data_IF_934474428249
#
_entry.id   IF_934474428249
#
_cell.length_a   1.000
_cell.length_b   1.000
_cell.length_c   1.000
_cell.angle_alpha   90.00
_cell.angle_beta   90.00
_cell.angle_gamma   90.00
#
_symmetry.space_group_name_H-M   'P 1'
#
loop_
_entity.id
_entity.type
_entity.pdbx_description
1 polymer ?
#
# COMPACT_ATOMS: atom_id res chain seq x y z
N UNK A 1 2.79 -2.08 21.87
CA UNK A 1 2.10 -2.62 21.18
C UNK A 1 2.30 -3.86 20.55
N UNK A 2 1.28 -4.63 20.43
CA UNK A 2 1.25 -6.17 20.29
C UNK A 2 0.47 -6.61 18.95
N UNK A 3 1.24 -7.10 17.57
CA UNK A 3 1.25 -6.71 16.35
C UNK A 3 0.80 -8.38 15.68
N UNK A 4 -0.23 -8.54 15.30
CA UNK A 4 -0.02 -10.25 14.80
C UNK A 4 -0.23 -9.96 13.13
N UNK A 5 0.35 -10.56 12.19
CA UNK A 5 0.38 -10.84 10.38
C UNK A 5 -0.24 -11.84 10.10
N UNK A 6 -1.23 -11.90 9.62
CA UNK A 6 -1.99 -13.17 8.84
C UNK A 6 -1.57 -12.83 7.03
N UNK A 7 -1.23 -13.78 6.58
CA UNK A 7 -0.51 -13.69 5.47
C UNK A 7 0.59 -12.99 5.15
N UNK A 8 1.90 -13.83 5.38
CA UNK A 8 3.47 -13.28 5.04
C UNK A 8 4.08 -13.56 4.02
N UNK A 9 3.41 -13.35 2.75
CA UNK A 9 3.33 -12.83 1.64
C UNK A 9 4.71 -11.74 1.37
N UNK A 10 4.60 -11.10 0.17
CA UNK A 10 5.57 -9.66 0.19
C UNK A 10 5.05 -8.75 0.54
N UNK A 11 3.71 -7.70 1.11
CA UNK A 11 3.69 -7.36 2.18
C UNK A 11 3.52 -7.41 3.29
N UNK A 12 2.98 -8.59 4.08
CA UNK A 12 3.25 -9.07 5.73
C UNK A 12 4.70 -9.14 5.69
N UNK A 13 5.85 -9.88 4.96
CA UNK A 13 7.53 -9.55 5.11
C UNK A 13 8.15 -8.03 4.75
N UNK A 14 7.51 -7.13 4.23
CA UNK A 14 7.89 -5.96 3.89
C UNK A 14 7.79 -5.10 5.31
N UNK A 15 6.33 -5.30 5.72
CA UNK A 15 5.54 -4.66 7.36
C UNK A 15 6.48 -5.37 8.20
N UNK A 16 6.96 -7.01 8.45
CA UNK A 16 7.60 -7.38 9.34
C UNK A 16 8.59 -7.14 9.00
N UNK A 17 10.20 -6.68 8.17
CA UNK A 17 11.07 -5.63 8.27
C UNK A 17 10.97 -4.69 8.81
N UNK A 18 9.80 -4.23 8.65
CA UNK A 18 10.10 -2.30 9.71
C UNK A 18 9.44 -2.44 10.83
N UNK A 19 8.80 -3.19 11.25
CA UNK A 19 8.48 -3.84 12.59
C UNK A 19 9.68 -3.59 13.53
N UNK A 20 10.27 -4.84 12.76
CA UNK A 20 11.19 -5.56 13.69
C UNK A 20 12.53 -4.13 14.03
N UNK A 21 12.58 -2.83 13.23
CA UNK A 21 13.16 -1.67 13.93
C UNK A 21 12.82 -0.91 14.79
N UNK A 22 11.56 -0.80 15.25
CA UNK A 22 10.90 -0.26 16.03
C UNK A 22 10.51 -0.99 17.47
N UNK A 23 11.76 -0.21 18.74
CA UNK A 23 11.47 -1.01 19.63
C UNK A 23 9.84 -0.97 20.72
N UNK A 24 9.43 -0.04 19.92
CA UNK A 24 8.02 -0.50 20.96
C UNK A 24 6.87 -0.94 20.30
N UNK A 25 7.00 -1.52 19.20
CA UNK A 25 5.95 -2.41 18.87
C UNK A 25 6.38 -4.04 18.88
N UNK A 26 5.97 -5.27 19.07
CA UNK A 26 6.65 -6.15 18.58
C UNK A 26 5.81 -7.36 17.81
N UNK A 27 6.02 -8.20 16.90
CA UNK A 27 5.03 -8.79 16.32
C UNK A 27 5.18 -10.14 17.10
N UNK A 28 4.34 -10.55 17.43
CA UNK A 28 3.84 -11.37 18.41
C UNK A 28 3.53 -12.59 17.67
N UNK A 29 3.05 -12.88 16.72
CA UNK A 29 2.44 -13.71 16.16
C UNK A 29 2.45 -13.70 14.33
N UNK A 30 2.82 -14.82 13.59
CA UNK A 30 2.56 -14.37 12.06
C UNK A 30 1.88 -15.72 11.95
N UNK A 31 0.73 -15.91 11.06
CA UNK A 31 -0.16 -17.45 10.49
C UNK A 31 -0.02 -17.15 9.02
N UNK A 32 0.60 -18.15 8.70
CA UNK A 32 0.35 -18.53 6.96
C UNK A 32 0.63 -19.50 6.59
N UNK A 33 -0.05 -20.34 5.52
CA UNK A 33 -0.17 -21.63 5.24
C UNK A 33 0.85 -22.52 4.96
N UNK A 34 2.12 -21.72 5.03
CA UNK A 34 3.50 -22.24 3.80
C UNK A 34 4.04 -22.87 5.18
N UNK A 35 5.08 -23.79 4.78
CA UNK A 35 6.10 -24.26 5.76
C UNK A 35 7.51 -23.10 6.08
N UNK A 36 7.08 -23.35 7.03
CA UNK A 36 8.37 -21.87 8.42
C UNK A 36 9.63 -21.82 8.20
N UNK A 37 10.23 -22.67 7.87
CA UNK A 37 11.45 -22.63 6.98
C UNK A 37 11.48 -21.91 5.68
N UNK A 38 10.62 -22.02 5.09
CA UNK A 38 10.36 -20.85 3.57
C UNK A 38 10.17 -19.96 3.76
N UNK A 39 8.97 -19.58 4.87
CA UNK A 39 8.91 -18.14 5.10
C UNK A 39 10.04 -17.67 5.75
N UNK A 40 10.67 -18.12 6.75
CA UNK A 40 12.20 -17.46 7.19
C UNK A 40 12.84 -17.70 5.98
N UNK A 41 13.13 -18.26 5.06
CA UNK A 41 13.87 -18.53 4.07
C UNK A 41 13.77 -17.04 3.31
N UNK A 42 12.39 -17.00 3.08
CA UNK A 42 12.08 -15.92 2.04
C UNK A 42 12.23 -14.35 2.67
N UNK A 43 12.04 -14.13 3.82
CA UNK A 43 12.35 -13.11 5.00
C UNK A 43 13.73 -12.86 4.65
N UNK A 44 14.92 -13.74 5.24
CA UNK A 44 16.23 -13.53 4.48
C UNK A 44 16.71 -13.12 3.49
N UNK A 45 16.18 -13.65 2.62
CA UNK A 45 16.56 -13.43 1.15
C UNK A 45 15.62 -13.40 0.35
N UNK A 46 15.75 -11.40 -0.01
CA UNK A 46 14.37 -11.25 -0.90
C UNK A 46 15.34 -10.44 -2.33
N UNK A 47 14.97 -10.92 -3.63
CA UNK A 47 15.16 -10.33 -4.93
C UNK A 47 15.11 -9.07 -5.30
N UNK A 48 13.93 -8.60 -4.25
CA UNK A 48 14.17 -6.71 -4.56
C UNK A 48 14.46 -6.26 -3.51
N UNK A 49 13.81 -6.35 -2.19
CA UNK A 49 14.20 -5.50 -0.73
C UNK A 49 15.85 -6.28 -0.31
N UNK A 50 16.40 -6.59 -1.18
CA UNK A 50 17.59 -7.56 -0.53
C UNK A 50 17.56 -8.23 1.06
N UNK A 51 18.77 -8.81 1.63
CA UNK A 51 18.84 -9.40 2.41
C UNK A 51 18.41 -8.96 3.67
N UNK A 52 18.18 -9.79 4.30
CA UNK A 52 17.09 -8.95 5.48
C UNK A 52 18.36 -8.83 6.69
N UNK A 53 18.75 -7.50 7.38
CA UNK A 53 19.56 -7.06 8.36
C UNK A 53 19.54 -7.90 9.82
N UNK A 54 20.10 -9.11 10.38
CA UNK A 54 19.92 -9.53 11.68
C UNK A 54 19.83 -11.18 11.07
N UNK A 55 19.70 -11.77 11.88
CA UNK A 55 20.06 -13.12 12.33
C UNK A 55 18.62 -14.03 12.21
N UNK A 56 17.64 -14.82 11.41
CA UNK A 56 16.99 -15.24 11.56
C UNK A 56 17.26 -16.76 12.24
N UNK A 57 16.12 -17.48 12.38
CA UNK A 57 16.21 -18.95 13.37
C UNK A 57 14.54 -19.45 13.69
N UNK A 58 14.61 -20.22 13.34
CA UNK A 58 13.37 -20.95 13.60
C UNK A 58 13.56 -22.48 14.34
N UNK A 59 13.05 -22.33 16.34
CA UNK A 59 12.72 -23.66 16.61
C UNK A 59 11.88 -23.71 17.39
N UNK A 60 11.15 -24.46 17.76
CA UNK A 60 9.28 -24.99 18.03
C UNK A 60 8.70 -24.18 17.72
N UNK A 61 8.73 -24.15 16.01
CA UNK A 61 7.13 -23.24 15.72
C UNK A 61 7.31 -21.86 15.97
N UNK A 62 8.56 -21.25 16.20
CA UNK A 62 9.00 -20.29 16.97
C UNK A 62 9.79 -19.68 15.58
N UNK A 63 9.56 -18.05 15.05
CA UNK A 63 10.56 -17.34 14.46
C UNK A 63 11.24 -16.55 15.21
N UNK A 64 12.64 -16.66 15.72
CA UNK A 64 13.15 -15.85 16.80
C UNK A 64 14.65 -14.78 15.97
N UNK A 65 14.20 -13.35 15.83
CA UNK A 65 15.17 -12.49 15.50
C UNK A 65 15.91 -11.85 16.14
N UNK A 66 16.90 -10.97 15.81
CA UNK A 66 18.22 -10.32 16.77
C UNK A 66 16.65 -9.52 17.95
N UNK A 67 15.59 -9.03 17.33
CA UNK A 67 14.90 -8.54 17.95
C UNK A 67 13.27 -8.92 18.57
N UNK A 68 12.85 -9.66 17.55
CA UNK A 68 11.78 -10.52 18.34
C UNK A 68 11.93 -11.75 18.18
N UNK A 69 10.68 -12.22 18.91
CA UNK A 69 10.31 -13.91 19.29
C UNK A 69 8.81 -13.72 18.68
N UNK A 70 8.73 -14.63 17.71
CA UNK A 70 7.26 -14.66 16.95
C UNK A 70 6.85 -15.96 16.68
N UNK A 71 5.39 -16.20 17.31
CA UNK A 71 4.94 -17.52 17.38
C UNK A 71 4.34 -17.67 15.80
N UNK A 72 4.64 -18.83 15.10
CA UNK A 72 4.22 -19.09 13.71
C UNK A 72 3.24 -20.03 13.20
N UNK A 73 2.09 -19.70 13.14
CA UNK A 73 1.13 -20.37 13.13
C UNK A 73 0.22 -20.93 12.16
N UNK A 74 -0.01 -21.93 11.65
CA UNK A 74 -0.61 -22.51 10.26
C UNK A 74 -1.95 -23.07 10.34
N UNK A 75 -3.11 -21.42 10.70
CA UNK A 75 -4.40 -21.98 10.29
C UNK A 75 -5.07 -21.27 9.66
N UNK A 76 -6.00 -22.19 8.69
CA UNK A 76 -6.95 -21.32 7.45
C UNK A 76 -8.22 -20.72 8.03
N UNK A 77 -8.56 -20.99 8.94
CA UNK A 77 -9.83 -20.12 9.46
C UNK A 77 -9.79 -19.10 10.09
N UNK A 78 -9.45 -17.87 10.46
CA UNK A 78 -9.27 -16.79 11.19
C UNK A 78 -9.69 -16.74 12.60
N UNK A 79 -10.98 -17.83 12.38
CA UNK A 79 -11.99 -17.89 13.61
C UNK A 79 -11.23 -18.36 14.76
N UNK A 80 -10.16 -19.78 14.13
CA UNK A 80 -9.52 -20.66 15.35
C UNK A 80 -8.35 -19.77 15.55
N UNK A 81 -7.72 -18.80 15.56
CA UNK A 81 -6.08 -18.04 15.58
C UNK A 81 -6.48 -17.53 16.90
N UNK A 82 -5.59 -18.01 17.80
CA UNK A 82 -5.58 -17.85 19.08
C UNK A 82 -4.60 -16.50 19.65
N UNK A 83 -6.16 -15.27 19.22
CA UNK A 83 -5.22 -13.69 18.97
C UNK A 83 -5.12 -13.30 20.69
N UNK A 84 -6.45 -13.95 21.60
CA UNK A 84 -6.49 -13.55 22.66
C UNK A 84 -5.28 -13.85 23.51
N UNK A 85 -4.65 -15.38 23.31
CA UNK A 85 -3.75 -15.90 24.27
C UNK A 85 -2.07 -14.84 24.02
N UNK A 86 -2.43 -14.04 22.97
CA UNK A 86 -1.29 -13.04 22.23
C UNK A 86 -1.56 -11.80 22.48
N UNK A 87 -2.57 -11.71 23.56
CA UNK A 87 -2.75 -10.22 23.74
C UNK A 87 -2.63 -9.62 22.31
N UNK A 88 -3.44 -9.23 21.50
CA UNK A 88 -3.18 -9.12 19.99
C UNK A 88 -3.81 -7.69 19.89
N UNK A 89 -3.33 -6.56 20.14
CA UNK A 89 -3.90 -4.93 19.77
C UNK A 89 -4.55 -4.95 18.12
N UNK A 90 -3.43 -5.51 17.08
CA UNK A 90 -3.90 -5.29 16.05
C UNK A 90 -3.82 -6.13 14.83
N UNK A 91 -4.32 -6.75 14.67
CA UNK A 91 -4.10 -7.91 13.25
C UNK A 91 -3.92 -7.15 11.78
N UNK A 92 -2.69 -7.33 11.47
CA UNK A 92 -2.40 -6.92 9.68
C UNK A 92 -3.51 -7.95 9.10
N UNK A 93 -4.02 -7.66 8.47
CA UNK A 93 -4.22 -9.17 7.69
C UNK A 93 -3.80 -8.84 5.74
N UNK A 94 -2.76 -9.44 5.30
CA UNK A 94 -2.33 -9.65 4.42
C UNK A 94 -2.47 -10.61 3.22
N UNK A 95 -3.31 -11.37 3.31
CA UNK A 95 -3.32 -12.22 3.16
C UNK A 95 -3.81 -12.00 1.31
N UNK A 96 -4.66 -11.39 1.26
CA UNK A 96 -5.49 -10.76 0.39
C UNK A 96 -6.94 -11.61 -0.11
N UNK A 97 -7.07 -12.34 0.69
CA UNK A 97 -8.51 -13.47 0.87
C UNK A 97 -9.56 -12.86 1.87
N UNK A 98 -9.14 -12.43 2.50
CA UNK A 98 -10.26 -12.03 3.80
C UNK A 98 -10.27 -10.49 3.23
N UNK A 99 -11.64 -9.95 2.64
CA UNK A 99 -11.73 -8.63 2.10
C UNK A 99 -12.77 -7.98 2.79
N UNK A 100 -14.00 -9.25 3.30
CA UNK A 100 -15.21 -8.51 3.53
C UNK A 100 -15.45 -8.07 4.74
N UNK A 101 -16.22 -7.29 5.43
CA UNK A 101 -16.19 -7.44 6.94
C UNK A 101 -16.84 -8.71 7.76
N UNK A 102 -17.70 -9.41 7.25
CA UNK A 102 -17.64 -10.42 7.68
C UNK A 102 -16.57 -11.61 8.41
N UNK A 103 -15.47 -11.73 7.36
CA UNK A 103 -14.41 -11.88 7.64
C UNK A 103 -13.66 -11.52 8.14
N UNK A 104 -13.53 -10.36 8.45
CA UNK A 104 -12.36 -9.52 9.07
C UNK A 104 -12.95 -9.56 10.60
N UNK A 105 -14.40 -9.73 10.65
CA UNK A 105 -14.51 -9.93 12.06
C UNK A 105 -14.21 -11.08 13.19
N UNK A 106 -13.74 -12.06 12.00
CA UNK A 106 -13.47 -13.41 12.57
C UNK A 106 -12.08 -13.10 13.40
N UNK A 107 -11.52 -12.44 13.18
CA UNK A 107 -9.97 -11.49 13.99
C UNK A 107 -10.41 -10.95 15.34
N UNK A 108 -11.32 -10.32 15.01
CA UNK A 108 -11.47 -9.78 16.49
C UNK A 108 -12.55 -10.16 17.37
N UNK A 109 -13.19 -11.42 16.95
CA UNK A 109 -14.27 -12.70 17.99
C UNK A 109 -12.88 -13.64 18.16
N UNK A 110 -11.58 -13.47 17.41
CA UNK A 110 -10.40 -14.60 18.02
C UNK A 110 -10.45 -13.78 19.15
N UNK A 111 -10.13 -12.31 19.48
CA UNK A 111 -9.52 -12.09 20.60
C UNK A 111 -8.58 -10.58 20.37
N UNK A 112 -8.18 -10.28 18.67
CA UNK A 112 -7.70 -9.24 18.33
C UNK A 112 -8.57 -7.83 18.64
N UNK A 113 -8.22 -7.15 18.83
CA UNK A 113 -8.87 -5.46 19.38
C UNK A 113 -9.40 -4.82 18.15
N UNK A 114 -8.15 -4.97 17.44
CA UNK A 114 -8.48 -3.95 15.67
C UNK A 114 -7.55 -5.01 14.85
N UNK A 115 -8.34 -5.03 13.69
CA UNK A 115 -7.50 -5.25 12.10
C UNK A 115 -7.42 -4.28 10.83
N UNK A 116 -5.95 -4.06 10.68
CA UNK A 116 -5.93 -3.41 9.51
C UNK A 116 -6.04 -4.27 8.36
N UNK A 117 -6.64 -4.52 7.18
CA UNK A 117 -6.69 -4.60 6.08
C UNK A 117 -5.72 -4.22 4.72
N UNK A 118 -5.35 -4.80 4.08
CA UNK A 118 -4.17 -4.45 3.52
C UNK A 118 -3.96 -4.67 1.88
N UNK A 119 -5.52 -4.26 1.56
CA UNK A 119 -6.19 -4.25 0.59
C UNK A 119 -7.10 -3.60 0.60
N UNK A 120 -7.58 -3.05 -0.52
CA UNK A 120 -9.25 -2.16 -0.74
C UNK A 120 -10.87 -3.56 -0.33
N UNK A 121 -11.25 -3.06 0.83
CA UNK A 121 -12.46 -3.83 1.19
C UNK A 121 -13.52 -4.01 0.10
N UNK A 122 -14.25 -4.99 0.25
CA UNK A 122 -15.09 -5.29 -1.41
C UNK A 122 -16.32 -5.50 -0.52
N UNK A 123 -16.50 -4.78 0.72
CA UNK A 123 -17.72 -4.29 1.28
C UNK A 123 -17.61 -3.39 2.27
N UNK A 124 -18.57 -2.77 2.69
CA UNK A 124 -18.58 -1.52 3.46
C UNK A 124 -18.04 -1.67 5.15
N UNK A 125 -16.62 -1.59 5.26
CA UNK A 125 -16.33 -1.76 6.74
C UNK A 125 -16.50 -0.32 7.51
N UNK A 126 -15.46 -0.21 9.06
CA UNK A 126 -15.53 0.80 9.65
C UNK A 126 -14.68 2.44 8.98
N UNK A 127 -13.81 2.27 8.09
CA UNK A 127 -13.20 3.25 7.61
C UNK A 127 -12.03 2.55 6.47
N UNK A 128 -11.87 3.62 5.31
CA UNK A 128 -10.67 3.42 4.97
C UNK A 128 -10.21 4.56 4.77
N UNK A 129 -8.80 4.56 5.26
CA UNK A 129 -7.58 5.67 5.36
C UNK A 129 -6.63 5.54 4.50
N UNK A 130 -6.33 6.49 3.88
CA UNK A 130 -4.70 7.07 3.08
C UNK A 130 -4.09 7.89 3.90
N UNK A 131 -3.19 8.04 4.68
CA UNK A 131 -2.53 8.95 5.16
C UNK A 131 -2.29 10.60 4.72
N UNK A 132 -1.92 11.16 5.49
CA UNK A 132 -2.14 12.70 4.57
C UNK A 132 -3.64 12.95 3.84
N UNK A 133 -4.43 12.45 3.56
CA UNK A 133 -5.79 12.66 3.11
C UNK A 133 -6.96 13.16 3.97
N UNK A 134 -7.01 11.65 4.18
CA UNK A 134 -8.68 11.50 4.95
C UNK A 134 -8.28 10.98 6.86
N UNK A 135 -6.82 10.82 6.97
CA UNK A 135 -6.61 10.36 8.68
C UNK A 135 -7.32 10.97 9.96
N UNK A 136 -7.26 12.36 9.86
CA UNK A 136 -8.38 12.81 10.39
C UNK A 136 -9.68 12.39 10.96
N UNK A 137 -10.53 11.71 10.06
CA UNK A 137 -11.48 10.95 9.86
C UNK A 137 -11.71 9.58 10.69
N UNK A 138 -10.54 9.19 11.16
CA UNK A 138 -10.12 7.92 11.77
C UNK A 138 -10.52 8.43 13.49
N UNK A 139 -11.21 7.47 14.30
CA UNK A 139 -11.31 7.22 15.44
C UNK A 139 -11.15 6.06 16.35
N UNK A 140 -11.30 5.97 17.45
CA UNK A 140 -10.66 4.89 18.35
C UNK A 140 -11.93 4.01 18.35
N UNK A 141 -13.48 4.21 17.53
CA UNK A 141 -14.06 3.04 17.56
C UNK A 141 -14.14 2.82 16.44
N UNK A 142 -13.31 2.90 15.57
CA UNK A 142 -13.21 1.99 14.20
C UNK A 142 -12.32 0.71 14.42
N UNK A 143 -12.65 -0.53 14.15
CA UNK A 143 -12.16 -1.51 14.59
C UNK A 143 -11.61 -2.62 13.68
N UNK A 144 -12.13 -2.01 12.43
CA UNK A 144 -11.77 -2.60 11.07
C UNK A 144 -11.26 -1.48 9.83
N UNK A 145 -10.29 -1.36 9.58
CA UNK A 145 -9.39 -0.60 8.87
C UNK A 145 -8.76 -1.07 7.55
N UNK A 146 -9.38 -0.27 6.45
CA UNK A 146 -8.83 -0.96 5.17
C UNK A 146 -7.72 0.64 4.78
N UNK A 147 -5.90 0.11 4.70
CA UNK A 147 -5.10 1.13 4.36
C UNK A 147 -5.20 1.23 2.37
N UNK A 148 -6.65 1.16 2.25
CA UNK A 148 -6.57 1.32 0.69
C UNK A 148 -5.70 0.62 -0.18
N UNK A 149 -5.09 0.79 -1.95
CA UNK A 149 -4.13 0.19 -2.56
C UNK A 149 -2.94 1.05 -2.11
N UNK A 150 -2.21 0.56 -2.76
CA UNK A 150 -0.82 1.24 -3.06
C UNK A 150 -0.67 2.24 -4.22
N UNK A 151 -1.19 2.18 -5.55
CA UNK A 151 -1.56 3.17 -6.20
C UNK A 151 -3.11 3.98 -5.53
N UNK A 152 -3.93 4.17 -4.65
CA UNK A 152 -4.24 4.67 -3.92
C UNK A 152 -3.57 5.73 -3.35
N UNK A 153 -2.85 4.94 -2.50
CA UNK A 153 -2.21 6.25 -1.65
C UNK A 153 -1.05 7.05 -2.31
N UNK A 154 -0.67 6.13 -3.49
CA UNK A 154 0.06 7.52 -4.71
C UNK A 154 -0.76 8.56 -4.98
N UNK A 155 -1.67 8.40 -5.44
CA UNK A 155 -3.12 9.19 -6.14
C UNK A 155 -3.28 10.09 -5.23
N UNK A 156 -3.97 9.44 -4.01
CA UNK A 156 -5.02 10.48 -2.90
C UNK A 156 -4.55 11.92 -3.23
N UNK A 157 -2.79 11.65 -2.64
CA UNK A 157 -2.34 12.70 -2.05
C UNK A 157 -2.81 14.00 -3.05
N UNK A 158 -2.22 13.88 -4.57
CA UNK A 158 -1.52 14.44 -5.16
C UNK A 158 -2.99 14.62 -5.77
N UNK A 159 -4.53 14.41 -5.98
CA UNK A 159 -5.45 14.45 -6.10
C UNK A 159 -5.80 15.36 -5.06
N UNK A 160 -5.57 15.63 -3.53
CA UNK A 160 -6.14 16.50 -2.47
C UNK A 160 -5.26 17.89 -3.28
N UNK A 161 -4.40 17.96 -3.31
CA UNK A 161 -3.03 18.63 -3.25
C UNK A 161 -3.98 19.57 -4.60
N UNK A 162 -3.76 18.61 -5.85
CA UNK A 162 -4.59 19.49 -7.15
C UNK A 162 -5.99 20.28 -7.14
N UNK A 163 -6.71 19.73 -6.47
CA UNK A 163 -8.06 19.96 -6.28
C UNK A 163 -8.33 21.24 -5.87
N UNK A 164 -7.53 20.80 -4.15
CA UNK A 164 -7.51 22.49 -3.06
C UNK A 164 -7.01 23.53 -3.87
N UNK A 165 -5.83 23.24 -4.53
CA UNK A 165 -5.05 24.44 -5.09
C UNK A 165 -5.81 24.98 -6.28
N UNK A 166 -6.31 24.22 -7.23
CA UNK A 166 -6.50 24.37 -8.36
C UNK A 166 -8.32 24.07 -8.83
N UNK A 167 -8.39 23.30 -8.24
CA UNK A 167 -9.85 22.68 -8.84
C UNK A 167 -9.93 21.51 -9.87
N UNK A 168 -10.11 20.27 -8.77
CA UNK A 168 -10.23 18.94 -10.76
C UNK A 168 -11.65 19.18 -11.52
N UNK A 169 -11.39 19.34 -12.44
CA UNK A 169 -13.05 18.92 -13.08
C UNK A 169 -13.34 17.43 -12.73
N UNK A 170 -12.44 16.63 -13.94
CA UNK A 170 -12.07 15.32 -14.18
C UNK A 170 -10.97 14.78 -14.98
N UNK A 171 -10.55 13.29 -14.47
CA UNK A 171 -9.39 13.16 -14.92
C UNK A 171 -9.10 11.56 -15.53
N UNK A 172 -8.25 11.55 -15.91
CA UNK A 172 -8.35 9.97 -15.86
C UNK A 172 -6.42 9.47 -15.83
N UNK A 173 -6.23 8.53 -15.14
CA UNK A 173 -5.00 7.80 -14.89
C UNK A 173 -4.79 6.41 -15.28
N UNK A 174 -3.26 6.14 -15.32
CA UNK A 174 -2.48 5.09 -16.05
C UNK A 174 -1.87 4.80 -15.10
N UNK A 175 -1.69 3.85 -14.13
CA UNK A 175 -0.97 3.37 -13.25
C UNK A 175 0.12 2.09 -14.28
N UNK A 176 1.10 2.57 -14.49
CA UNK A 176 2.26 1.79 -14.78
C UNK A 176 3.04 0.67 -14.16
N UNK A 177 2.83 -0.31 -13.63
CA UNK A 177 2.82 -0.96 -12.52
C UNK A 177 3.81 -2.00 -12.65
N UNK A 178 4.23 -2.54 -11.53
CA UNK A 178 5.32 -3.75 -11.39
C UNK A 178 4.30 -4.29 -11.53
N UNK A 179 4.90 -5.74 -12.43
CA UNK A 179 4.34 -6.98 -11.92
C UNK A 179 3.82 -7.33 -10.22
N UNK A 180 2.73 -8.76 -10.56
CA UNK A 180 2.36 -8.89 -8.50
C UNK A 180 2.08 -10.29 -8.72
N UNK A 181 1.89 -11.20 -7.54
CA UNK A 181 1.56 -12.54 -7.43
C UNK A 181 0.25 -12.82 -8.47
N UNK A 182 -0.89 -11.89 -8.09
CA UNK A 182 -1.90 -11.90 -8.79
C UNK A 182 -2.01 -12.04 -10.51
N UNK A 183 -0.33 -12.01 -10.93
CA UNK A 183 -0.30 -12.58 -12.10
C UNK A 183 0.63 -13.89 -12.68
N UNK A 184 0.55 -14.53 -13.75
CA UNK A 184 0.96 -15.47 -14.20
C UNK A 184 2.25 -15.83 -14.59
N UNK A 185 2.88 -16.51 -14.37
CA UNK A 185 5.20 -16.42 -14.75
C UNK A 185 5.01 -16.76 -15.89
N UNK A 186 4.45 -17.70 -16.47
CA UNK A 186 3.90 -18.37 -18.09
C UNK A 186 2.27 -17.92 -18.32
N UNK A 187 2.25 -18.40 -19.24
CA UNK A 187 0.87 -18.47 -20.05
C UNK A 187 -0.16 -19.83 -18.92
N UNK A 188 -0.80 -19.68 -18.68
CA UNK A 188 -1.46 -20.09 -17.70
C UNK A 188 -3.21 -19.48 -17.39
N UNK A 189 -4.06 -19.92 -17.38
CA UNK A 189 -5.33 -19.85 -16.81
C UNK A 189 -5.38 -18.58 -16.04
N UNK A 190 -6.35 -17.52 -16.26
CA UNK A 190 -6.67 -16.64 -15.26
C UNK A 190 -8.13 -16.28 -15.64
N UNK A 191 -8.74 -15.68 -14.58
CA UNK A 191 -10.18 -15.02 -14.76
C UNK A 191 -10.14 -13.35 -15.54
N UNK A 192 -8.69 -12.88 -15.78
CA UNK A 192 -8.35 -12.00 -16.43
C UNK A 192 -7.94 -12.44 -17.52
N UNK A 193 -8.21 -12.73 -19.02
CA UNK A 193 -7.35 -13.21 -19.99
C UNK A 193 -6.21 -12.16 -20.88
N UNK A 194 -5.94 -10.87 -20.20
CA UNK A 194 -4.91 -10.59 -20.21
C UNK A 194 -3.50 -11.02 -19.40
N UNK A 195 -3.85 -10.81 -17.94
CA UNK A 195 -3.32 -11.18 -16.83
C UNK A 195 -2.90 -13.24 -17.10
N UNK A 196 -3.59 -13.71 -17.98
CA UNK A 196 -3.08 -14.69 -18.15
C UNK A 196 -2.33 -15.09 -18.67
N UNK A 197 -0.86 -13.84 -19.07
CA UNK A 197 0.13 -13.86 -20.33
C UNK A 197 0.80 -13.85 -19.07
N UNK A 198 2.62 -14.17 -19.39
CA UNK A 198 3.59 -13.79 -18.69
C UNK A 198 3.99 -12.84 -18.33
N UNK A 199 3.90 -12.61 -17.19
CA UNK A 199 4.20 -11.14 -16.50
C UNK A 199 5.30 -10.58 -17.04
N UNK A 200 6.52 -11.48 -16.81
CA UNK A 200 7.69 -10.41 -16.74
C UNK A 200 8.22 -10.30 -18.49
N UNK A 201 7.35 -10.70 -19.67
CA UNK A 201 7.97 -10.82 -21.02
C UNK A 201 6.68 -9.98 -21.98
N UNK A 202 5.40 -9.26 -20.55
CA UNK A 202 4.51 -8.32 -21.40
C UNK A 202 4.21 -7.47 -20.97
N UNK A 203 3.48 -6.18 -21.37
CA UNK A 203 3.03 -5.42 -21.33
C UNK A 203 1.62 -5.32 -21.02
N UNK A 204 1.15 -5.13 -20.21
CA UNK A 204 -0.34 -5.94 -19.72
C UNK A 204 -1.23 -4.87 -19.26
N UNK A 205 -2.18 -4.73 -20.10
CA UNK A 205 -3.30 -3.31 -19.41
C UNK A 205 -4.31 -4.26 -18.81
N UNK A 206 -4.83 -3.64 -18.11
CA UNK A 206 -6.05 -4.54 -17.24
C UNK A 206 -6.80 -3.29 -15.85
N UNK A 207 -7.90 -3.49 -15.77
CA UNK A 207 -8.66 -2.81 -14.61
C UNK A 207 -8.24 -2.63 -13.57
N UNK A 208 -7.97 -1.21 -12.37
CA UNK A 208 -7.66 -0.89 -11.44
C UNK A 208 -8.83 -0.40 -11.03
N UNK A 209 -9.01 -0.60 -9.77
CA UNK A 209 -10.12 0.45 -8.78
C UNK A 209 -9.56 1.61 -7.99
N UNK A 210 -8.34 1.49 -8.11
CA UNK A 210 -7.45 2.72 -7.41
C UNK A 210 -7.93 3.72 -7.98
N UNK A 211 -8.50 4.37 -9.04
CA UNK A 211 -8.75 6.28 -9.18
C UNK A 211 -9.94 5.94 -8.71
N UNK A 212 -11.04 5.19 -9.07
CA UNK A 212 -12.58 5.60 -8.16
C UNK A 212 -12.71 4.98 -6.78
N UNK A 213 -11.34 4.83 -6.28
CA UNK A 213 -11.18 4.38 -4.60
C UNK A 213 -10.66 5.78 -4.26
N UNK A 214 -10.08 6.83 -4.82
CA UNK A 214 -9.90 7.86 -4.27
C UNK A 214 -11.37 8.58 -4.14
N UNK A 215 -12.63 8.69 -4.66
CA UNK A 215 -13.42 9.14 -4.25
C UNK A 215 -14.20 8.58 -2.69
N UNK A 216 -13.98 7.32 -2.21
CA UNK A 216 -13.77 6.70 -0.79
C UNK A 216 -13.29 7.45 0.42
N UNK A 217 -11.94 8.52 -0.05
CA UNK A 217 -11.08 8.78 0.95
C UNK A 217 -11.25 10.44 0.57
N UNK A 218 -11.71 11.08 -0.79
CA UNK A 218 -11.95 11.77 -0.69
C UNK A 218 -13.58 12.01 -1.50
N UNK A 219 -14.34 12.35 -0.81
CA UNK A 219 -15.79 12.45 -1.35
C UNK A 219 -16.46 13.51 -2.41
N UNK A 220 -15.46 14.76 -2.82
CA UNK A 220 -15.24 15.33 -3.50
C UNK A 220 -14.74 15.33 -5.03
N UNK A 221 -14.20 13.97 -5.03
CA UNK A 221 -13.62 13.24 -6.06
C UNK A 221 -14.53 12.16 -6.71
N UNK A 222 -15.63 12.06 -6.11
CA UNK A 222 -16.30 10.67 -6.23
C UNK A 222 -16.90 10.98 -8.03
N UNK A 223 -16.41 10.20 -8.72
CA UNK A 223 -16.87 10.05 -10.18
C UNK A 223 -16.23 10.62 -11.05
N UNK A 224 -15.22 11.79 -10.53
CA UNK A 224 -14.17 12.83 -11.25
C UNK A 224 -12.61 11.88 -12.12
N UNK A 225 -12.53 10.98 -11.10
CA UNK A 225 -11.34 9.87 -11.64
C UNK A 225 -12.01 8.59 -12.20
N UNK A 226 -10.96 8.22 -13.17
CA UNK A 226 -11.26 7.08 -13.60
C UNK A 226 -9.59 6.38 -14.39
N UNK A 227 -9.31 5.23 -14.22
CA UNK A 227 -8.48 4.88 -14.85
C UNK A 227 -8.05 3.14 -15.47
N UNK A 228 -6.54 2.89 -15.66
CA UNK A 228 -6.39 1.68 -16.10
C UNK A 228 -5.11 1.12 -15.42
N UNK A 229 -4.45 -0.06 -15.40
CA UNK A 229 -3.40 -0.54 -14.97
C UNK A 229 -2.64 -0.91 -16.44
N UNK A 230 -1.52 -0.30 -16.37
CA UNK A 230 -0.64 -1.19 -17.53
C UNK A 230 0.72 -2.35 -16.95
N UNK A 231 0.59 -3.55 -16.77
CA UNK A 231 1.65 -4.08 -16.27
C UNK A 231 3.21 -4.28 -16.68
N UNK A 232 4.24 -3.86 -16.36
CA UNK A 232 4.93 -3.93 -17.08
C UNK A 232 6.26 -4.96 -16.86
N UNK A 233 8.08 -5.20 -16.92
CA UNK A 233 8.60 -6.08 -17.17
C UNK A 233 8.93 -5.68 -15.98
N UNK A 234 8.73 -5.42 -14.33
CA UNK A 234 10.06 -5.13 -13.28
C UNK A 234 9.03 -5.33 -12.52
N UNK A 235 9.88 -5.90 -11.27
CA UNK A 235 9.67 -6.94 -10.05
C UNK A 235 8.73 -5.81 -8.82
N UNK A 236 9.42 -4.58 -8.94
CA UNK A 236 8.99 -2.92 -8.07
C UNK A 236 9.35 -2.03 -9.00
N UNK A 237 8.61 -0.63 -8.57
CA UNK A 237 8.87 0.67 -8.47
C UNK A 237 7.69 1.36 -9.91
N UNK A 238 6.29 1.47 -9.39
CA UNK A 238 5.23 1.78 -10.18
C UNK A 238 5.17 3.47 -10.57
N UNK A 239 4.33 3.51 -11.18
CA UNK A 239 4.29 5.48 -11.78
C UNK A 239 2.49 5.60 -12.00
N UNK A 240 1.81 6.51 -11.15
CA UNK A 240 0.87 6.95 -11.49
C UNK A 240 1.66 7.91 -12.67
N UNK A 241 0.93 7.42 -13.95
CA UNK A 241 0.66 8.64 -15.13
C UNK A 241 -0.77 9.44 -15.13
N UNK A 242 -0.79 10.48 -14.20
CA UNK A 242 -2.14 11.45 -14.16
C UNK A 242 -2.53 12.38 -15.25
N UNK A 243 -3.42 12.97 -16.25
CA UNK A 243 -3.82 13.93 -16.83
C UNK A 243 -5.66 13.72 -16.14
N UNK A 244 -5.53 15.55 -15.66
CA UNK A 244 -6.73 16.30 -15.28
C UNK A 244 -7.42 17.62 -15.85
N UNK A 245 -8.08 17.72 -16.29
CA UNK A 245 -8.68 19.28 -16.29
C UNK A 245 -8.60 20.28 -15.28
N UNK A 246 -8.23 20.95 -15.11
CA UNK A 246 -8.49 21.93 -13.75
C UNK A 246 -9.26 22.55 -14.37
N UNK A 247 -9.87 23.47 -13.22
CA UNK A 247 -10.88 24.70 -13.07
C UNK A 247 -10.20 26.27 -13.19
N UNK A 248 -9.02 26.17 -12.62
CA UNK A 248 -7.72 27.07 -13.26
C UNK A 248 -7.05 26.65 -13.73
N UNK A 249 -6.57 28.10 -14.66
CA UNK A 249 -5.47 28.26 -15.95
C UNK A 249 -4.28 28.12 -14.74
N UNK A 250 -2.95 27.25 -14.96
CA UNK A 250 -2.04 26.98 -14.70
C UNK A 250 -0.57 26.75 -15.18
N UNK A 251 0.02 27.47 -14.98
CA UNK A 251 1.78 26.84 -15.44
C UNK A 251 2.33 25.80 -15.12
N UNK A 252 3.86 25.23 -15.49
CA UNK A 252 4.08 24.40 -15.02
C UNK A 252 4.93 25.06 -14.07
N UNK A 253 5.42 25.91 -13.75
CA UNK A 253 6.10 26.46 -12.71
C UNK A 253 5.17 26.74 -11.22
N UNK A 254 3.32 27.25 -11.33
CA UNK A 254 2.93 27.19 -10.22
C UNK A 254 2.41 25.63 -9.71
N UNK A 255 2.17 25.08 -10.34
CA UNK A 255 2.01 23.61 -10.15
C UNK A 255 3.11 23.07 -9.50
N UNK A 256 4.66 23.27 -9.62
CA UNK A 256 5.48 22.57 -9.10
C UNK A 256 5.17 23.17 -7.93
N UNK A 257 5.67 24.36 -8.33
CA UNK A 257 5.98 25.23 -6.68
C UNK A 257 4.33 24.54 -5.45
N UNK A 258 3.30 24.48 -5.89
CA UNK A 258 2.21 24.12 -4.86
C UNK A 258 2.47 22.83 -4.47
N UNK A 259 2.67 21.35 -5.25
CA UNK A 259 3.37 20.42 -4.73
C UNK A 259 4.95 20.32 -4.21
N UNK A 260 5.61 21.20 -3.99
CA UNK A 260 6.55 21.61 -3.35
C UNK A 260 6.47 22.21 -1.97
N UNK A 261 5.21 22.97 -2.21
CA UNK A 261 4.72 23.61 -0.54
C UNK A 261 4.03 22.89 0.15
N UNK A 262 3.50 21.84 -0.33
CA UNK A 262 2.50 20.79 -0.24
C UNK A 262 3.74 19.56 0.74
N UNK A 263 4.37 19.37 -0.10
CA UNK A 263 5.01 18.09 0.62
C UNK A 263 6.34 18.51 2.23
N UNK A 264 6.45 20.06 2.08
CA UNK A 264 6.66 20.24 3.22
C UNK A 264 6.07 20.41 4.65
N UNK A 265 4.81 20.44 4.48
CA UNK A 265 3.56 20.69 5.39
C UNK A 265 3.46 18.94 6.22
N UNK A 266 3.05 19.82 7.28
CA UNK A 266 3.51 18.47 8.25
C UNK A 266 2.03 17.57 8.02
N UNK A 267 1.59 17.30 7.30
CA UNK A 267 0.56 16.22 6.77
C UNK A 267 1.02 15.73 5.52
N UNK A 268 1.71 16.21 5.07
CA UNK A 268 2.45 15.47 4.02
C UNK A 268 4.28 15.44 3.45
N UNK A 269 4.56 15.67 4.85
CA UNK A 269 6.24 15.23 5.16
C UNK A 269 6.52 13.72 5.18
N UNK A 270 5.58 12.67 5.21
CA UNK A 270 5.86 11.27 5.35
C UNK A 270 5.28 10.72 4.01
N UNK A 271 4.67 11.30 3.58
CA UNK A 271 3.63 10.80 2.46
C UNK A 271 4.03 11.58 1.07
N UNK A 272 4.51 12.36 0.67
CA UNK A 272 4.72 12.87 -0.27
C UNK A 272 6.38 13.73 -0.70
N UNK A 273 7.11 12.91 -1.53
CA UNK A 273 8.31 13.26 -2.20
C UNK A 273 8.27 14.44 -3.23
N UNK A 274 9.07 15.29 -3.05
CA UNK A 274 9.20 16.26 -4.27
C UNK A 274 10.88 15.81 -4.93
N UNK A 275 10.77 15.40 -6.29
CA UNK A 275 11.87 15.22 -6.82
C UNK A 275 12.51 16.02 -8.21
N UNK A 276 13.33 16.70 -8.07
CA UNK A 276 13.92 17.32 -9.18
C UNK A 276 15.08 15.85 -10.38
N UNK A 277 15.31 15.46 -9.63
CA UNK A 277 16.20 14.13 -10.70
C UNK A 277 15.17 13.37 -11.37
N UNK A 278 15.74 13.21 -12.52
CA UNK A 278 15.50 12.66 -13.75
C UNK A 278 15.38 10.87 -13.23
N UNK A 279 14.85 10.36 -12.40
CA UNK A 279 14.76 9.00 -11.72
C UNK A 279 13.77 8.27 -12.88
N UNK A 280 14.02 6.93 -12.39
CA UNK A 280 13.30 6.06 -13.32
C UNK A 280 12.47 4.64 -12.00
N UNK A 281 12.22 3.54 -12.00
CA UNK A 281 11.74 2.54 -11.38
C UNK A 281 12.37 2.16 -10.31
N UNK A 282 14.19 1.47 -11.04
CA UNK A 282 14.69 1.24 -9.50
C UNK A 282 15.67 2.10 -8.67
N UNK A 283 15.09 3.50 -8.83
CA UNK A 283 15.81 4.32 -8.13
C UNK A 283 14.87 4.72 -6.91
N UNK A 284 13.61 4.03 -6.97
CA UNK A 284 12.64 4.30 -6.26
C UNK A 284 12.96 2.75 -5.28
N UNK A 285 12.72 1.86 -5.49
CA UNK A 285 13.54 0.73 -4.35
C UNK A 285 13.66 0.88 -3.09
N UNK A 286 12.92 0.73 -2.08
CA UNK A 286 13.09 1.00 -0.76
C UNK A 286 12.64 2.42 -0.25
N UNK A 287 12.62 3.12 -1.56
CA UNK A 287 11.63 4.75 -0.70
C UNK A 287 10.22 4.38 0.06
N UNK A 288 10.21 5.02 1.19
CA UNK A 288 9.09 4.67 2.01
C UNK A 288 8.01 5.89 1.77
N UNK A 289 8.19 6.94 1.05
CA UNK A 289 7.34 7.60 0.06
C UNK A 289 6.10 7.11 -0.25
N UNK A 290 4.66 7.57 0.09
CA UNK A 290 3.37 6.94 -0.98
C UNK A 290 3.60 7.54 -1.95
N UNK A 291 4.12 8.81 -2.44
CA UNK A 291 4.04 9.49 -3.86
C UNK A 291 5.36 10.43 -3.88
N UNK A 292 6.14 10.05 -4.86
CA UNK A 292 7.59 10.60 -5.63
C UNK A 292 7.07 11.13 -6.52
N UNK A 293 6.77 13.15 -6.58
CA UNK A 293 6.63 13.59 -7.86
C UNK A 293 7.45 14.00 -8.26
N UNK A 294 7.38 13.44 -9.74
CA UNK A 294 9.05 14.14 -10.84
C UNK A 294 8.40 15.36 -11.15
N UNK A 295 8.53 16.23 -11.13
CA UNK A 295 8.98 17.56 -11.34
C UNK A 295 8.91 17.99 -12.83
N UNK A 296 9.77 16.93 -12.88
CA UNK A 296 10.79 17.32 -14.76
C UNK A 296 9.69 16.93 -15.73
N UNK A 297 8.57 15.82 -15.25
CA UNK A 297 7.95 15.25 -15.97
C UNK A 297 6.65 16.14 -16.16
N UNK A 298 6.03 17.31 -15.08
CA UNK A 298 4.76 17.62 -15.30
C UNK A 298 4.94 18.81 -16.39
N UNK A 299 3.50 18.67 -17.10
CA UNK A 299 3.11 19.51 -18.64
C UNK A 299 1.87 19.67 -18.24
N UNK A 300 1.85 21.31 -19.28
CA UNK A 300 0.73 22.17 -19.17
C UNK A 300 0.06 22.06 -20.27
N UNK A 301 -0.90 21.51 -21.16
CA UNK A 301 -1.62 21.98 -22.29
C UNK A 301 -2.73 22.87 -22.49
N UNK A 302 -2.80 23.89 -22.94
CA UNK A 302 -3.72 25.01 -22.92
C UNK A 302 -4.22 25.56 -21.40
N UNK A 303 -2.83 25.72 -20.96
CA UNK A 303 -3.28 26.30 -19.53
C UNK A 303 -4.36 25.35 -18.86
N UNK A 304 -4.92 24.56 -18.79
CA UNK A 304 -5.59 23.89 -18.53
C UNK A 304 -5.62 22.39 -17.97
N UNK A 305 -5.19 21.39 -18.99
CA UNK A 305 -4.78 20.38 -18.90
C UNK A 305 -3.03 19.92 -18.46
N UNK A 306 -3.41 19.13 -17.20
CA UNK A 306 -2.35 19.02 -16.69
C UNK A 306 -2.28 17.32 -16.64
N UNK A 307 -0.90 16.95 -16.90
CA UNK A 307 -0.17 15.79 -16.43
C UNK A 307 0.46 15.94 -15.70
N UNK A 308 0.70 14.86 -14.60
CA UNK A 308 2.00 14.60 -13.44
C UNK A 308 2.20 13.14 -13.71
N UNK A 309 3.51 13.13 -13.20
CA UNK A 309 4.15 11.45 -12.92
C UNK A 309 4.46 11.65 -11.30
N UNK A 310 4.03 10.35 -10.81
CA UNK A 310 4.03 9.74 -9.52
C UNK A 310 4.35 9.22 -9.19
N UNK A 311 5.77 8.64 -8.76
CA UNK A 311 6.51 7.58 -8.30
C UNK A 311 6.23 6.89 -7.14
N UNK A 312 6.09 5.66 -6.99
CA UNK A 312 5.62 4.79 -5.80
C UNK A 312 6.62 3.32 -6.05
N UNK A 313 7.12 3.22 -4.65
CA UNK A 313 7.39 1.64 -4.38
C UNK A 313 6.10 0.83 -4.07
N UNK A 314 5.71 -0.07 -4.67
CA UNK A 314 4.23 -0.29 -4.57
C UNK A 314 4.34 -1.81 -3.26
N UNK A 315 5.69 -1.71 -2.79
CA UNK A 315 5.61 -2.79 -1.79
C UNK A 315 6.13 -1.70 -0.14
N UNK A 316 7.31 -1.30 -0.30
CA UNK A 316 8.15 -0.68 0.51
C UNK A 316 7.03 0.20 0.96
N UNK A 317 6.83 1.60 0.27
CA UNK A 317 5.99 2.58 0.28
C UNK A 317 5.11 1.93 1.01
N UNK A 318 4.11 1.48 0.23
CA UNK A 318 2.80 1.15 0.73
C UNK A 318 2.92 0.41 2.02
N UNK A 319 4.32 -0.82 2.47
CA UNK A 319 4.40 -1.51 4.07
C UNK A 319 4.80 -0.63 5.04
N UNK A 320 5.37 1.04 4.74
CA UNK A 320 5.69 2.22 5.43
C UNK A 320 4.18 2.68 5.88
N UNK A 321 2.98 3.26 5.10
CA UNK A 321 1.82 3.40 5.32
C UNK A 321 1.25 2.62 6.46
N UNK A 322 0.94 0.97 6.31
CA UNK A 322 0.43 0.18 6.71
C UNK A 322 1.15 0.47 8.30
N UNK A 323 2.08 0.84 8.32
CA UNK A 323 3.26 0.41 9.82
C UNK A 323 2.63 1.76 10.34
N UNK A 324 2.50 3.18 10.14
CA UNK A 324 1.93 4.08 10.38
C UNK A 324 0.74 4.33 10.61
N UNK A 325 -0.15 3.99 9.97
CA UNK A 325 -1.55 3.80 10.29
C UNK A 325 -2.32 2.54 11.13
N UNK A 326 -1.53 1.98 11.71
CA UNK A 326 -1.28 0.63 12.85
C UNK A 326 -0.99 1.39 14.32
N UNK A 327 -0.20 2.57 13.85
CA UNK A 327 0.43 3.25 15.05
C UNK A 327 -0.67 4.01 15.53
N UNK A 328 -0.99 4.79 14.20
CA UNK A 328 -2.24 5.76 14.14
C UNK A 328 -3.46 5.18 15.11
N UNK A 329 -4.00 3.40 14.78
CA UNK A 329 -5.24 3.48 15.51
C UNK A 329 -4.90 2.69 16.35
N UNK A 330 -3.70 2.58 16.69
CA UNK A 330 -3.17 1.99 18.37
C UNK A 330 -2.91 3.26 19.59
N UNK A 331 -2.56 4.37 19.00
CA UNK A 331 -2.76 5.73 20.10
C UNK A 331 -4.38 6.58 20.29
#
# INVERSE_FOLDING_TARGET
MRVAINGFGRIGRSVFRILDQIENIKVVAINDLSQQESLAYLLKYDTVMGKFNGNIRIENNTMITDNDTVQMLSERDPSNLPWKEYDVDVVIESTGVFTKKKLLENHLNSGAKKVLLTVPAKDEIDNTIVLGVNDDSLTSDHRIVSNASCTTNCLAPMAKILDNEFGIKQGVMNTIHAYTNDQRLADVPHSDFRRSRAAAENIIPTSTGAARAVGKVLPQMQGKLDGIASRVPVPDGSVVDLFVELEKKVTVAEVNKAILDASKSSQMKNVLYYSENPIVSSDIIGNPFSSIYDSRCTKVVSGRYLRTLNWYDNEWGYSNRVVDLIQLMCN
#
